data_IF_113821980146
#
_entry.id   IF_113821980146
#
_cell.length_a   1.000
_cell.length_b   1.000
_cell.length_c   1.000
_cell.angle_alpha   90.00
_cell.angle_beta   90.00
_cell.angle_gamma   90.00
#
_symmetry.space_group_name_H-M   'P 1'
#
loop_
_entity.id
_entity.type
_entity.pdbx_description
1 polymer ?
#
# COMPACT_ATOMS: atom_id res chain seq x y z
N UNK A 1 3.94 -23.79 -27.66
CA UNK A 1 3.03 -22.63 -27.33
C UNK A 1 3.62 -21.70 -26.53
N UNK A 2 4.33 -20.28 -27.60
CA UNK A 2 4.56 -19.35 -26.66
C UNK A 2 3.65 -18.31 -25.97
N UNK A 3 3.57 -18.33 -24.46
CA UNK A 3 2.45 -17.61 -23.78
C UNK A 3 3.14 -16.10 -24.04
N UNK A 4 2.75 -14.91 -25.00
CA UNK A 4 3.12 -13.80 -25.03
C UNK A 4 2.14 -12.99 -23.93
N UNK A 5 2.54 -13.24 -22.83
CA UNK A 5 2.28 -12.06 -21.51
C UNK A 5 1.92 -10.51 -22.36
N UNK A 6 1.02 -9.85 -22.98
CA UNK A 6 0.84 -8.86 -23.40
C UNK A 6 0.47 -7.72 -22.16
N UNK A 7 1.00 -7.21 -21.44
CA UNK A 7 1.10 -6.01 -20.97
C UNK A 7 0.83 -4.90 -21.60
N UNK A 8 0.14 -4.74 -22.05
CA UNK A 8 0.12 -3.35 -22.54
C UNK A 8 -0.71 -2.64 -21.80
N UNK A 9 0.35 -1.76 -20.97
CA UNK A 9 0.44 -0.43 -20.06
C UNK A 9 -0.42 0.49 -20.55
N UNK A 10 -1.47 0.67 -20.73
CA UNK A 10 -1.99 1.76 -21.74
C UNK A 10 -1.31 3.43 -20.81
N UNK A 11 -0.32 3.95 -21.59
CA UNK A 11 0.09 5.08 -20.93
C UNK A 11 -0.97 6.05 -21.32
N UNK A 12 -1.16 6.51 -20.17
CA UNK A 12 -1.89 7.73 -20.42
C UNK A 12 -0.65 9.20 -20.32
N UNK A 13 -0.35 9.61 -21.70
CA UNK A 13 0.52 10.43 -21.47
C UNK A 13 0.08 11.30 -21.29
N UNK A 14 0.11 11.54 -19.87
CA UNK A 14 0.08 13.44 -19.10
C UNK A 14 1.37 13.42 -19.44
N UNK A 15 1.60 14.78 -20.17
CA UNK A 15 2.85 15.67 -19.76
C UNK A 15 3.40 15.92 -18.13
N UNK A 16 3.94 15.23 -17.65
CA UNK A 16 4.12 15.41 -16.32
C UNK A 16 5.08 16.27 -16.36
N UNK A 17 4.65 17.63 -16.34
CA UNK A 17 5.70 18.76 -15.79
C UNK A 17 6.48 18.15 -14.83
N UNK A 18 8.05 17.94 -15.49
CA UNK A 18 8.88 17.04 -14.64
C UNK A 18 9.48 18.31 -13.22
N UNK A 19 8.75 17.54 -12.38
CA UNK A 19 9.06 18.19 -10.43
C UNK A 19 10.21 17.44 -9.96
N UNK A 20 11.33 18.71 -10.13
CA UNK A 20 12.39 18.85 -9.07
C UNK A 20 11.74 19.28 -8.31
N UNK A 21 12.12 18.54 -6.54
CA UNK A 21 11.91 19.64 -5.50
C UNK A 21 13.31 18.71 -4.52
N UNK A 22 13.43 19.97 -4.29
CA UNK A 22 15.15 19.48 -2.96
C UNK A 22 14.53 19.78 -1.68
N UNK A 23 14.73 19.06 -0.56
CA UNK A 23 14.12 19.13 1.14
C UNK A 23 15.91 19.01 1.53
N UNK A 24 16.06 20.13 2.39
CA UNK A 24 17.20 20.15 3.48
C UNK A 24 16.69 19.97 4.82
N UNK A 25 16.89 18.42 5.14
CA UNK A 25 16.56 17.69 6.67
C UNK A 25 17.78 18.11 7.58
N UNK A 26 17.35 18.74 8.72
CA UNK A 26 17.93 18.42 10.26
C UNK A 26 19.08 17.46 10.66
N UNK A 27 18.39 16.11 10.37
CA UNK A 27 18.36 14.70 10.18
C UNK A 27 18.23 14.02 9.37
N UNK A 28 19.02 12.93 8.67
CA UNK A 28 18.28 11.94 8.13
C UNK A 28 19.25 10.67 8.62
N UNK A 29 18.48 9.31 9.12
CA UNK A 29 19.04 8.30 9.33
C UNK A 29 18.49 7.03 8.30
N UNK A 30 19.81 6.61 7.71
CA UNK A 30 19.47 5.44 6.40
C UNK A 30 19.91 3.82 6.87
N UNK A 31 19.74 4.04 8.00
CA UNK A 31 20.03 2.01 8.07
C UNK A 31 20.98 2.03 8.71
N UNK A 32 22.21 3.23 9.17
CA UNK A 32 23.42 3.37 9.62
C UNK A 32 23.36 3.51 11.75
N UNK A 33 24.49 2.94 11.94
CA UNK A 33 24.71 3.14 13.38
C UNK A 33 23.78 4.99 13.90
N UNK A 34 24.32 5.92 13.42
CA UNK A 34 24.00 7.23 13.48
C UNK A 34 23.21 8.23 12.68
N UNK A 35 22.52 8.91 12.84
CA UNK A 35 21.84 9.99 11.78
C UNK A 35 22.51 10.85 11.38
N UNK A 36 22.68 11.49 10.23
CA UNK A 36 23.79 12.26 9.93
C UNK A 36 22.78 13.71 9.24
N UNK A 37 23.60 14.88 10.24
CA UNK A 37 23.20 16.46 10.21
C UNK A 37 23.24 17.10 9.04
N UNK A 38 22.38 17.97 8.49
CA UNK A 38 22.46 18.61 7.45
C UNK A 38 22.33 17.77 6.36
N UNK A 39 21.51 17.24 5.99
CA UNK A 39 21.34 16.52 4.86
C UNK A 39 20.22 16.85 3.77
N UNK A 40 21.24 17.21 1.97
CA UNK A 40 20.07 17.41 0.89
C UNK A 40 19.74 16.24 0.29
N UNK A 41 18.33 15.99 0.19
CA UNK A 41 17.89 15.42 -0.56
C UNK A 41 16.91 15.88 -2.13
N UNK A 42 17.77 15.47 -3.17
CA UNK A 42 17.17 15.72 -4.14
C UNK A 42 16.10 15.08 -5.00
N UNK A 43 14.72 14.95 -5.42
CA UNK A 43 13.91 14.02 -5.98
C UNK A 43 13.34 14.57 -7.03
N UNK A 44 13.40 13.60 -8.13
CA UNK A 44 12.60 14.34 -9.49
C UNK A 44 11.37 13.16 -9.75
N UNK A 45 10.25 13.51 -10.28
CA UNK A 45 9.60 12.64 -10.60
C UNK A 45 9.28 11.49 -9.62
N UNK A 46 9.48 11.98 -8.21
CA UNK A 46 8.70 10.57 -7.01
C UNK A 46 9.98 10.17 -6.59
N UNK A 47 11.50 10.24 -7.64
CA UNK A 47 12.80 9.08 -7.41
C UNK A 47 13.35 10.13 -6.32
N UNK A 48 14.01 9.77 -5.72
CA UNK A 48 15.35 10.09 -5.20
C UNK A 48 16.54 10.38 -6.27
N UNK A 49 17.12 11.33 -6.64
CA UNK A 49 17.79 11.70 -7.44
C UNK A 49 19.42 12.36 -7.00
N UNK A 50 19.56 12.71 -5.48
CA UNK A 50 20.90 12.99 -4.80
C UNK A 50 20.71 13.11 -3.46
N UNK A 51 21.73 12.50 -2.81
CA UNK A 51 21.46 12.93 -1.27
C UNK A 51 23.03 13.31 -0.86
N UNK A 52 22.95 14.60 -0.33
CA UNK A 52 24.59 15.02 0.11
C UNK A 52 24.20 15.38 1.42
N UNK A 53 24.98 14.55 2.10
CA UNK A 53 25.49 15.06 4.06
C UNK A 53 26.33 16.11 4.14
N UNK A 54 26.00 16.69 5.39
CA UNK A 54 26.79 17.87 5.60
C UNK A 54 27.04 19.41 4.91
N UNK A 55 26.06 19.73 4.22
CA UNK A 55 25.52 20.50 3.29
C UNK A 55 24.59 21.49 4.14
N UNK A 56 24.92 22.75 3.71
CA UNK A 56 24.35 23.85 4.06
C UNK A 56 22.62 23.84 2.92
N UNK A 57 21.58 24.18 3.47
CA UNK A 57 20.49 24.37 2.75
C UNK A 57 20.47 25.71 2.14
N UNK A 58 19.60 25.16 0.58
CA UNK A 58 19.82 26.42 -0.34
C UNK A 58 18.57 27.05 -0.45
N UNK A 59 18.84 28.10 -1.43
CA UNK A 59 17.33 28.26 -1.70
C UNK A 59 16.42 27.88 -2.75
N UNK A 60 15.38 27.90 -2.01
CA UNK A 60 14.37 27.06 -3.03
C UNK A 60 14.04 25.31 -1.95
N UNK A 61 15.18 25.29 -1.33
CA UNK A 61 14.91 23.53 -0.44
C UNK A 61 13.79 23.69 0.63
N UNK A 62 12.82 22.75 0.57
CA UNK A 62 11.66 22.41 1.91
C UNK A 62 12.99 22.34 3.28
N UNK A 63 13.06 22.62 3.90
CA UNK A 63 13.15 22.64 5.32
C UNK A 63 12.33 22.11 6.30
N UNK A 64 13.63 20.50 6.41
CA UNK A 64 12.51 19.60 7.36
C UNK A 64 13.30 19.43 8.78
N UNK A 65 12.63 20.17 9.79
CA UNK A 65 12.90 20.05 11.08
C UNK A 65 12.74 18.63 11.74
N UNK A 66 13.38 18.14 12.38
CA UNK A 66 13.75 16.70 12.86
C UNK A 66 14.42 14.98 12.57
N UNK A 67 14.28 14.21 12.50
CA UNK A 67 15.04 13.22 11.28
C UNK A 67 14.04 12.73 9.99
N UNK A 68 14.68 12.62 9.21
CA UNK A 68 14.17 12.01 7.85
C UNK A 68 14.50 10.68 8.01
N UNK A 69 13.66 9.86 7.93
CA UNK A 69 14.00 8.14 7.43
C UNK A 69 13.12 7.51 6.18
N UNK A 70 13.77 6.19 5.95
CA UNK A 70 13.29 6.05 5.04
C UNK A 70 11.69 5.44 5.49
N UNK A 71 10.59 5.76 5.40
CA UNK A 71 9.08 4.98 5.45
C UNK A 71 9.06 3.26 5.73
N UNK A 72 8.46 2.91 6.91
CA UNK A 72 7.85 1.47 6.66
C UNK A 72 7.21 1.27 5.77
N UNK A 73 8.06 -0.68 5.61
CA UNK A 73 7.02 -1.53 4.61
C UNK A 73 6.51 -2.38 5.53
N UNK A 74 4.98 -2.65 5.31
CA UNK A 74 4.37 -3.45 6.06
C UNK A 74 3.92 -4.39 5.22
N UNK A 75 4.82 -5.84 5.03
CA UNK A 75 5.17 -6.61 4.54
C UNK A 75 3.93 -7.86 4.53
N UNK A 76 2.61 -7.69 5.31
CA UNK A 76 1.88 -8.67 5.86
C UNK A 76 0.71 -7.89 6.09
N UNK A 77 -0.18 -7.81 5.42
CA UNK A 77 -1.81 -7.46 5.28
C UNK A 77 -2.44 -8.00 4.32
N UNK A 78 -4.19 -8.11 4.93
CA UNK A 78 -5.02 -7.97 4.20
C UNK A 78 -6.34 -6.95 5.07
N UNK A 79 -6.04 -5.86 3.87
CA UNK A 79 -7.40 -5.10 4.07
C UNK A 79 -8.12 -5.03 4.72
N UNK A 80 -9.06 -5.66 4.40
CA UNK A 80 -10.69 -6.33 4.39
C UNK A 80 -10.72 -6.59 6.07
N UNK A 81 -9.45 -7.09 6.84
CA UNK A 81 -9.54 -7.27 8.25
C UNK A 81 -9.23 -6.79 8.95
N UNK A 82 -9.52 -5.31 8.33
CA UNK A 82 -9.65 -4.19 9.25
C UNK A 82 -11.33 -4.11 9.63
N UNK A 83 -12.38 -4.39 8.87
CA UNK A 83 -13.86 -4.23 8.99
C UNK A 83 -13.94 -5.60 10.53
N UNK A 84 -13.19 -6.57 10.57
CA UNK A 84 -12.93 -7.35 12.05
C UNK A 84 -12.60 -6.23 13.38
N UNK A 85 -12.37 -4.93 13.04
CA UNK A 85 -11.72 -4.68 14.63
C UNK A 85 -12.75 -4.16 15.43
N UNK A 86 -12.63 -3.96 16.16
CA UNK A 86 -13.40 -4.63 17.73
C UNK A 86 -14.72 -5.70 17.55
N UNK A 87 -14.89 -6.56 16.84
CA UNK A 87 -16.15 -7.57 16.30
C UNK A 87 -15.33 -9.24 16.76
N UNK A 88 -14.03 -8.88 17.15
CA UNK A 88 -13.41 -10.59 17.59
C UNK A 88 -13.15 -10.91 18.72
N UNK A 89 -12.66 -9.92 20.07
CA UNK A 89 -12.63 -9.98 21.32
C UNK A 89 -13.35 -10.63 22.06
N UNK A 90 -14.96 -11.10 21.99
CA UNK A 90 -15.86 -11.81 22.61
C UNK A 90 -15.99 -13.03 22.96
N UNK A 91 -14.75 -13.97 22.51
CA UNK A 91 -14.87 -15.69 22.73
C UNK A 91 -13.77 -16.21 23.09
N UNK A 92 -13.71 -17.11 23.10
CA UNK A 92 -12.07 -18.23 23.91
C UNK A 92 -10.92 -17.37 22.73
N UNK A 93 -11.20 -16.66 21.37
CA UNK A 93 -10.04 -16.47 20.92
C UNK A 93 -9.49 -17.32 20.02
N UNK A 94 -9.94 -18.16 19.77
CA UNK A 94 -9.34 -19.32 18.80
C UNK A 94 -9.45 -18.86 17.30
N UNK A 95 -8.56 -19.86 16.38
CA UNK A 95 -8.68 -19.56 14.88
C UNK A 95 -10.12 -19.81 14.30
N UNK A 96 -11.14 -20.58 15.42
CA UNK A 96 -12.50 -20.87 14.30
C UNK A 96 -13.28 -19.63 14.68
N UNK A 97 -13.38 -19.30 15.78
CA UNK A 97 -14.15 -17.86 16.37
C UNK A 97 -13.79 -16.50 15.36
N UNK A 98 -12.75 -16.58 14.81
CA UNK A 98 -12.41 -15.53 14.25
C UNK A 98 -12.28 -15.82 12.44
N UNK A 99 -12.34 -16.91 12.19
CA UNK A 99 -13.10 -17.33 10.78
C UNK A 99 -13.82 -16.96 10.17
N UNK A 100 -15.29 -17.55 11.01
CA UNK A 100 -16.37 -17.14 10.35
C UNK A 100 -16.80 -16.08 10.26
N UNK A 101 -16.58 -14.72 11.07
CA UNK A 101 -16.81 -13.52 10.92
C UNK A 101 -16.05 -12.92 10.16
N UNK A 102 -14.67 -13.72 9.54
CA UNK A 102 -13.98 -13.17 8.32
C UNK A 102 -14.73 -13.38 7.42
N UNK A 103 -15.04 -14.60 6.88
CA UNK A 103 -15.87 -15.21 5.84
C UNK A 103 -16.87 -14.17 5.63
N UNK A 104 -17.62 -14.14 6.61
CA UNK A 104 -19.03 -13.08 6.86
C UNK A 104 -18.88 -11.36 6.18
N UNK A 105 -17.59 -11.24 6.45
CA UNK A 105 -17.46 -9.87 6.06
C UNK A 105 -16.74 -9.99 4.32
N UNK A 106 -15.78 -10.96 3.89
CA UNK A 106 -15.23 -11.15 2.89
C UNK A 106 -16.63 -11.38 1.62
N UNK A 107 -17.52 -12.37 1.92
CA UNK A 107 -18.89 -12.55 1.12
C UNK A 107 -20.00 -11.84 0.80
N UNK A 108 -19.53 -10.09 1.90
CA UNK A 108 -20.10 -8.86 1.17
C UNK A 108 -19.71 -8.14 0.84
N UNK A 109 -18.11 -7.93 0.43
CA UNK A 109 -17.73 -6.79 -0.30
C UNK A 109 -17.87 -7.01 -1.96
N UNK A 110 -18.02 -5.49 -2.19
CA UNK A 110 -18.27 -5.44 -3.88
C UNK A 110 -16.91 -4.49 -4.33
N UNK A 111 -16.56 -4.51 -5.38
CA UNK A 111 -15.22 -3.70 -5.92
C UNK A 111 -15.75 -2.26 -4.89
N UNK A 112 -16.34 -1.71 -4.95
CA UNK A 112 -16.75 -0.14 -4.29
C UNK A 112 -16.45 -0.22 -2.49
N UNK A 113 -17.24 -0.99 -2.02
CA UNK A 113 -16.79 -1.25 -0.89
C UNK A 113 -15.36 -1.66 -0.07
N UNK A 114 -14.96 -2.48 -0.68
CA UNK A 114 -13.59 -3.16 -0.48
C UNK A 114 -12.70 -2.21 -0.81
N UNK A 115 -13.07 -0.93 -2.17
CA UNK A 115 -12.12 -0.15 -2.54
C UNK A 115 -11.69 1.16 -1.37
N UNK A 116 -13.28 1.13 -1.36
CA UNK A 116 -13.26 2.31 0.25
C UNK A 116 -12.66 1.94 1.81
N UNK A 117 -12.79 0.57 2.07
CA UNK A 117 -12.57 -0.17 3.53
C UNK A 117 -10.54 -0.20 3.33
N UNK A 118 -10.18 -0.65 1.91
CA UNK A 118 -9.00 -0.82 2.08
C UNK A 118 -8.35 0.83 1.56
N UNK A 119 -9.32 2.15 1.60
CA UNK A 119 -8.54 3.50 0.82
C UNK A 119 -8.20 3.40 2.08
N UNK A 120 -9.30 3.52 3.78
CA UNK A 120 -9.53 3.90 4.74
C UNK A 120 -7.93 3.13 5.39
N UNK A 121 -8.20 1.70 5.26
CA UNK A 121 -6.93 1.00 6.07
C UNK A 121 -5.66 1.50 5.69
N UNK A 122 -5.33 2.21 4.21
CA UNK A 122 -3.94 2.20 3.96
C UNK A 122 -3.32 3.37 4.44
N UNK A 123 -4.88 4.60 4.28
CA UNK A 123 -4.75 5.92 5.17
C UNK A 123 -4.15 5.97 6.36
N UNK A 124 -4.63 5.13 7.18
CA UNK A 124 -4.36 4.78 8.43
C UNK A 124 -2.71 4.36 8.20
N UNK A 125 -2.16 3.42 7.94
CA UNK A 125 -1.13 2.79 7.55
C UNK A 125 0.35 4.09 6.99
N UNK A 126 -0.52 5.23 6.21
CA UNK A 126 0.17 6.06 5.80
C UNK A 126 0.52 6.75 6.75
N UNK A 127 -0.47 7.43 7.75
CA UNK A 127 -0.61 8.43 8.95
C UNK A 127 0.57 7.27 10.00
N UNK A 128 0.51 6.39 10.14
CA UNK A 128 1.72 5.50 10.84
C UNK A 128 2.96 5.20 10.50
N UNK A 129 3.15 6.07 9.06
CA UNK A 129 4.69 6.40 8.41
C UNK A 129 4.44 5.33 7.45
N UNK A 130 4.10 4.45 7.10
CA UNK A 130 4.01 2.79 6.15
C UNK A 130 3.44 3.43 4.80
N UNK A 131 4.88 3.37 4.05
CA UNK A 131 4.90 4.11 2.34
C UNK A 131 5.21 2.69 1.33
N UNK A 132 4.64 1.57 2.41
CA UNK A 132 4.86 0.34 1.03
C UNK A 132 3.94 -0.77 2.11
N UNK A 133 2.94 -1.69 0.88
CA UNK A 133 2.29 -2.14 1.61
C UNK A 133 2.28 -3.88 0.48
N UNK A 134 2.77 -5.24 1.36
CA UNK A 134 2.44 -6.61 0.95
C UNK A 134 0.97 -6.90 1.30
N UNK A 135 0.09 -6.42 -0.50
CA UNK A 135 -1.07 -7.16 0.13
C UNK A 135 -1.48 -8.47 -0.38
N UNK A 136 -1.99 -9.10 0.52
CA UNK A 136 -2.24 -10.65 0.40
C UNK A 136 -3.67 -10.49 -0.03
N UNK A 137 -4.25 -10.88 -1.51
CA UNK A 137 -5.41 -10.20 -1.63
C UNK A 137 -6.29 -11.85 -2.41
N UNK A 138 -6.90 -12.44 -1.47
CA UNK A 138 -7.63 -13.29 -2.20
C UNK A 138 -9.00 -13.44 -2.50
N UNK A 139 -9.82 -12.18 -2.51
CA UNK A 139 -11.34 -11.94 -2.71
C UNK A 139 -11.67 -11.55 -4.37
N UNK A 140 -11.56 -12.60 -5.49
CA UNK A 140 -11.74 -12.48 -6.45
C UNK A 140 -13.13 -12.79 -7.15
N UNK A 141 -14.38 -13.06 -6.57
CA UNK A 141 -15.55 -13.62 -6.72
C UNK A 141 -16.81 -12.24 -5.86
N UNK A 142 -18.15 -12.67 -6.90
CA UNK A 142 -19.37 -11.57 -6.14
C UNK A 142 -19.99 -12.58 -5.03
N UNK A 143 -20.91 -11.77 -4.61
CA UNK A 143 -21.22 -12.38 -3.21
C UNK A 143 -22.16 -13.78 -3.42
N UNK A 144 -22.57 -14.00 -4.38
CA UNK A 144 -23.08 -15.28 -5.06
C UNK A 144 -21.85 -16.31 -5.65
N UNK A 145 -20.58 -15.86 -5.38
CA UNK A 145 -19.51 -17.08 -5.67
C UNK A 145 -19.24 -16.79 -7.25
N UNK A 146 -20.10 -16.11 -8.09
CA UNK A 146 -19.67 -16.21 -9.82
C UNK A 146 -18.70 -15.30 -9.94
N UNK A 147 -18.05 -15.11 -11.26
CA UNK A 147 -16.75 -14.38 -11.62
C UNK A 147 -17.44 -12.60 -11.82
N UNK A 148 -16.38 -11.90 -11.64
CA UNK A 148 -17.20 -10.93 -12.05
C UNK A 148 -16.55 -10.77 -13.88
N UNK A 149 -16.88 -9.48 -14.57
CA UNK A 149 -16.40 -9.60 -15.99
C UNK A 149 -15.52 -9.36 -16.49
N UNK A 150 -14.65 -8.72 -15.74
CA UNK A 150 -13.18 -8.51 -15.46
C UNK A 150 -13.08 -8.94 -13.96
N UNK A 151 -12.09 -10.26 -14.43
CA UNK A 151 -11.74 -11.00 -13.49
C UNK A 151 -11.14 -10.56 -12.19
N UNK A 152 -10.45 -9.28 -12.77
CA UNK A 152 -9.20 -8.10 -11.79
C UNK A 152 -9.78 -7.51 -10.93
N UNK A 153 -10.99 -7.50 -10.91
CA UNK A 153 -11.89 -6.26 -10.48
C UNK A 153 -11.64 -5.59 -8.62
N UNK A 154 -12.02 -6.57 -8.29
CA UNK A 154 -11.33 -6.47 -6.86
C UNK A 154 -9.72 -5.72 -6.55
N UNK A 155 -9.03 -6.59 -7.34
CA UNK A 155 -7.84 -6.50 -7.23
C UNK A 155 -7.34 -5.20 -7.91
N UNK A 156 -7.99 -4.86 -8.70
CA UNK A 156 -8.32 -3.33 -9.12
C UNK A 156 -8.87 -2.55 -8.03
N UNK A 157 -9.37 -2.58 -7.40
CA UNK A 157 -9.89 -1.53 -6.43
C UNK A 157 -9.12 -1.56 -5.20
N UNK A 158 -8.23 -2.92 -4.86
CA UNK A 158 -7.11 -2.33 -4.04
C UNK A 158 -6.30 -1.59 -4.57
N UNK A 159 -5.66 -1.92 -6.01
CA UNK A 159 -4.51 -0.93 -6.52
C UNK A 159 -5.04 0.50 -6.62
N UNK A 160 -5.74 0.97 -7.07
CA UNK A 160 -6.78 2.72 -6.91
C UNK A 160 -7.05 2.73 -5.47
N UNK A 161 -7.00 1.94 -4.38
CA UNK A 161 -7.09 2.40 -2.82
C UNK A 161 -6.16 2.64 -2.45
N UNK A 162 -4.65 2.26 -2.88
CA UNK A 162 -3.24 2.56 -2.63
C UNK A 162 -2.89 3.91 -3.08
N UNK A 163 -3.38 3.98 -4.61
CA UNK A 163 -3.29 4.93 -4.91
C UNK A 163 -3.64 6.21 -4.38
N UNK A 164 -4.87 6.11 -3.73
CA UNK A 164 -5.37 7.35 -2.94
C UNK A 164 -5.05 7.63 -1.82
N UNK A 165 -4.54 6.28 -1.51
CA UNK A 165 -4.00 6.89 0.15
C UNK A 165 -2.34 7.23 -0.15
N UNK A 166 -1.97 7.32 -1.10
CA UNK A 166 -0.28 7.66 -1.29
C UNK A 166 0.90 6.66 -1.16
N UNK A 167 0.49 5.35 -0.77
CA UNK A 167 1.13 4.36 -0.83
C UNK A 167 1.76 3.20 -1.75
N UNK A 168 3.09 3.29 -1.66
CA UNK A 168 3.20 2.13 -2.85
C UNK A 168 2.76 0.86 -2.59
N UNK A 169 2.16 0.02 -3.67
CA UNK A 169 1.54 -1.59 -2.94
C UNK A 169 2.17 -3.00 -3.63
N UNK A 170 2.88 -4.03 -3.58
CA UNK A 170 2.61 -4.88 -3.97
C UNK A 170 2.17 -6.06 -4.10
N UNK A 171 0.93 -6.14 -4.59
CA UNK A 171 -0.43 -7.03 -4.83
C UNK A 171 -0.05 -8.12 -4.86
N UNK A 172 0.17 -9.29 -3.94
CA UNK A 172 0.13 -10.59 -3.74
C UNK A 172 -1.15 -10.93 -3.78
N UNK A 173 -1.67 -11.65 -5.54
CA UNK A 173 -2.71 -12.00 -6.18
C UNK A 173 -2.68 -13.50 -5.87
N UNK A 174 -3.29 -14.00 -5.06
CA UNK A 174 -3.81 -15.37 -4.60
C UNK A 174 -4.68 -16.28 -4.63
N UNK A 175 -4.55 -17.43 -5.76
CA UNK A 175 -6.17 -18.21 -5.82
C UNK A 175 -5.80 -19.76 -4.68
N UNK A 176 -6.98 -19.65 -3.74
CA UNK A 176 -6.91 -20.91 -3.02
C UNK A 176 -7.75 -22.03 -4.06
N UNK A 177 -7.14 -22.82 -4.52
CA UNK A 177 -7.69 -23.97 -5.32
C UNK A 177 -8.72 -24.86 -4.36
N UNK A 178 -8.39 -25.08 -3.09
CA UNK A 178 -8.76 -26.41 -2.40
C UNK A 178 -9.15 -25.75 -1.26
N UNK A 179 -10.00 -24.72 -0.77
CA UNK A 179 -10.35 -24.10 0.58
C UNK A 179 -11.68 -24.45 0.66
N UNK A 180 -12.39 -25.98 0.92
CA UNK A 180 -13.70 -26.20 1.40
C UNK A 180 -13.90 -25.78 2.61
N UNK A 181 -14.72 -25.20 3.39
CA UNK A 181 -15.33 -25.25 4.54
C UNK A 181 -16.21 -25.89 5.11
N UNK A 182 -15.31 -27.48 4.75
CA UNK A 182 -15.75 -29.03 5.35
C UNK A 182 -15.81 -28.64 6.74
#
# INVERSE_FOLDING_TARGET
INVECAFRCAKAERLQTMTTQNFHAQWAWRGAESAVANVRIGVSNGLITSVEDGVEAQAGDERIAGVVMPGFVNAHSHAFHRALRGRTHGGAGDFWSWRTPMYEIANRLTPETYGELAAMTFAEMALSGITGVGEFHYIHHQQDGTRYVNPNEMGLAMVAASQRAGIRMALLDVAYLHAALD
#
